data_IF_261534417302
#
_entry.id   IF_261534417302
#
_cell.length_a   1.000
_cell.length_b   1.000
_cell.length_c   1.000
_cell.angle_alpha   90.00
_cell.angle_beta   90.00
_cell.angle_gamma   90.00
#
_symmetry.space_group_name_H-M   'P 1'
#
loop_
_entity.id
_entity.type
_entity.pdbx_description
1 polymer ?
#
# COMPACT_ATOMS: atom_id res chain seq x y z
N UNK A 1 3.02 0.19 -29.70
CA UNK A 1 3.92 -0.05 -28.24
C UNK A 1 4.26 -1.18 -28.04
N UNK A 2 6.10 -1.18 -27.64
CA UNK A 2 6.61 -2.57 -27.37
C UNK A 2 6.10 -3.52 -25.44
N UNK A 3 6.44 -4.75 -25.98
CA UNK A 3 5.91 -5.44 -24.67
C UNK A 3 6.94 -4.83 -23.50
N UNK A 4 6.51 -5.24 -22.51
CA UNK A 4 7.88 -4.69 -21.21
C UNK A 4 8.99 -5.43 -21.02
N UNK A 5 10.05 -5.07 -21.36
CA UNK A 5 11.53 -5.88 -21.53
C UNK A 5 11.78 -6.66 -20.29
N UNK A 6 12.67 -7.79 -20.80
CA UNK A 6 12.57 -8.89 -20.04
C UNK A 6 13.42 -8.50 -18.53
N UNK A 7 14.46 -7.82 -19.00
CA UNK A 7 15.19 -6.65 -17.80
C UNK A 7 14.59 -5.83 -17.38
N UNK A 8 13.88 -4.91 -17.62
CA UNK A 8 12.47 -3.88 -16.65
C UNK A 8 11.63 -4.99 -15.93
N UNK A 9 11.36 -6.33 -16.43
CA UNK A 9 10.58 -7.31 -15.62
C UNK A 9 11.58 -7.64 -14.35
N UNK A 10 12.23 -8.47 -14.90
CA UNK A 10 13.26 -8.69 -13.55
C UNK A 10 13.24 -7.33 -12.67
N UNK A 11 13.83 -6.56 -12.89
CA UNK A 11 14.26 -4.90 -11.98
C UNK A 11 12.58 -5.23 -11.43
N UNK A 12 11.80 -4.94 -11.51
CA UNK A 12 10.72 -5.14 -10.83
C UNK A 12 10.49 -6.28 -9.80
N UNK A 13 10.65 -7.50 -10.40
CA UNK A 13 10.78 -8.49 -9.34
C UNK A 13 11.94 -8.40 -8.25
N UNK A 14 12.99 -7.93 -8.83
CA UNK A 14 13.52 -7.67 -7.76
C UNK A 14 13.90 -7.11 -7.02
N UNK A 15 12.76 -5.66 -7.38
CA UNK A 15 12.61 -4.53 -6.51
C UNK A 15 11.47 -5.14 -5.16
N UNK A 16 10.62 -5.88 -6.14
CA UNK A 16 9.40 -6.22 -4.63
C UNK A 16 10.10 -7.49 -4.10
N UNK A 17 11.31 -8.20 -4.22
CA UNK A 17 11.72 -9.07 -3.45
C UNK A 17 12.78 -8.59 -2.51
N UNK A 18 13.14 -7.48 -2.42
CA UNK A 18 14.02 -6.50 -1.64
C UNK A 18 13.06 -6.28 -0.63
N UNK A 19 11.35 -5.57 -1.23
CA UNK A 19 10.68 -4.96 -0.30
C UNK A 19 10.40 -5.97 1.08
N UNK A 20 9.73 -7.64 -0.18
CA UNK A 20 9.23 -8.57 0.75
C UNK A 20 10.63 -8.84 2.13
N UNK A 21 11.90 -8.92 1.89
CA UNK A 21 13.03 -9.12 2.48
C UNK A 21 12.68 -7.79 3.47
N UNK A 22 12.80 -6.57 3.82
CA UNK A 22 12.65 -5.58 4.30
C UNK A 22 11.20 -6.39 5.51
N UNK A 23 10.40 -6.38 4.86
CA UNK A 23 8.95 -6.93 5.54
C UNK A 23 9.25 -8.51 6.51
N UNK A 24 10.04 -9.18 5.77
CA UNK A 24 10.48 -10.49 7.01
C UNK A 24 11.25 -10.10 7.61
N UNK A 25 12.36 -9.09 7.31
CA UNK A 25 13.24 -8.63 8.54
C UNK A 25 12.93 -7.88 9.88
N UNK A 26 11.76 -6.80 9.22
CA UNK A 26 10.98 -6.13 10.29
C UNK A 26 10.01 -7.26 11.31
N UNK A 27 9.10 -7.98 10.67
CA UNK A 27 7.99 -8.35 11.37
C UNK A 27 8.68 -10.06 12.36
N UNK A 28 9.63 -10.79 11.56
CA UNK A 28 10.50 -11.74 12.24
C UNK A 28 11.66 -11.32 12.29
N UNK A 29 12.07 -10.67 13.64
CA UNK A 29 13.62 -10.36 13.99
C UNK A 29 14.43 -11.48 13.64
N UNK A 30 15.81 -11.74 13.31
CA UNK A 30 16.23 -12.12 12.86
C UNK A 30 16.47 -13.86 13.33
N UNK A 31 15.86 -14.62 14.17
CA UNK A 31 15.38 -16.00 14.66
C UNK A 31 15.23 -17.26 14.23
N UNK A 32 14.22 -16.40 12.89
CA UNK A 32 13.24 -17.52 11.99
C UNK A 32 14.09 -18.25 11.02
N UNK A 33 13.83 -19.52 11.34
CA UNK A 33 14.78 -20.38 10.58
C UNK A 33 14.86 -19.70 8.90
N UNK A 34 15.80 -19.87 8.10
CA UNK A 34 15.73 -19.44 6.08
C UNK A 34 14.32 -20.07 6.04
N UNK A 35 14.36 -21.00 5.61
CA UNK A 35 12.79 -21.76 4.93
C UNK A 35 11.65 -20.81 5.54
N UNK A 36 11.31 -20.20 6.73
CA UNK A 36 10.29 -19.82 7.20
C UNK A 36 10.73 -18.58 6.81
N UNK A 37 11.20 -17.74 6.42
CA UNK A 37 12.08 -16.32 5.98
C UNK A 37 11.51 -16.54 4.68
N UNK A 38 12.01 -17.37 3.49
CA UNK A 38 11.55 -17.85 2.03
C UNK A 38 10.24 -17.94 2.33
N UNK A 39 9.39 -18.60 2.84
CA UNK A 39 7.72 -18.99 3.07
C UNK A 39 6.88 -17.61 3.12
N UNK A 40 7.61 -16.67 3.67
CA UNK A 40 7.22 -16.09 4.49
C UNK A 40 6.98 -14.34 2.98
N UNK A 41 8.61 -14.16 2.58
CA UNK A 41 8.40 -14.02 1.23
C UNK A 41 7.67 -13.90 -0.15
N UNK A 42 7.41 -15.36 -0.12
CA UNK A 42 6.79 -16.18 -1.16
C UNK A 42 4.93 -15.44 -0.72
N UNK A 43 4.74 -15.60 0.91
CA UNK A 43 3.59 -15.03 0.93
C UNK A 43 3.54 -13.27 0.61
N UNK A 44 4.76 -12.44 1.50
CA UNK A 44 4.21 -10.95 0.89
C UNK A 44 4.37 -10.62 -0.13
N UNK A 45 5.11 -11.20 -1.43
CA UNK A 45 5.08 -11.37 -2.68
C UNK A 45 3.57 -11.29 -3.65
N UNK A 46 3.01 -12.62 -3.64
CA UNK A 46 2.05 -13.21 -4.20
C UNK A 46 0.79 -13.19 -3.33
N UNK A 47 0.94 -12.42 -1.69
CA UNK A 47 -0.11 -12.03 -1.38
C UNK A 47 -0.87 -13.63 -0.51
N UNK A 48 -1.81 -12.59 0.68
CA UNK A 48 -2.46 -14.82 0.99
C UNK A 48 -3.66 -14.06 1.00
N UNK A 49 -4.99 -14.63 2.02
CA UNK A 49 -6.16 -13.85 1.70
C UNK A 49 -6.35 -13.18 2.98
N UNK A 50 -5.51 -12.88 3.47
CA UNK A 50 -5.28 -11.92 4.49
C UNK A 50 -4.30 -10.59 4.53
N UNK A 51 -3.87 -10.57 3.31
CA UNK A 51 -2.85 -9.67 2.86
C UNK A 51 -2.69 -9.20 1.61
N UNK A 52 -3.09 -8.16 1.23
CA UNK A 52 -2.82 -7.25 -0.40
C UNK A 52 -1.60 -8.03 -0.75
N UNK A 53 -1.04 -8.46 -2.04
CA UNK A 53 0.44 -8.81 -2.12
C UNK A 53 1.03 -7.45 -2.80
N UNK A 54 2.25 -7.61 -2.50
CA UNK A 54 3.33 -6.46 -2.47
C UNK A 54 3.57 -6.44 -4.47
N UNK A 55 3.33 -7.38 -4.95
CA UNK A 55 2.78 -7.50 -6.90
C UNK A 55 1.73 -6.24 -6.99
N UNK A 56 0.41 -6.88 -6.33
CA UNK A 56 -0.77 -5.90 -6.46
C UNK A 56 -0.54 -4.52 -5.79
N UNK A 57 0.18 -3.93 -5.06
CA UNK A 57 0.16 -2.92 -4.63
C UNK A 57 1.05 -1.95 -5.63
N UNK A 58 1.88 -2.75 -6.08
CA UNK A 58 2.95 -1.91 -7.15
C UNK A 58 2.39 -1.62 -8.14
N UNK A 59 1.33 -2.61 -8.99
CA UNK A 59 0.58 -2.76 -10.24
C UNK A 59 -0.63 -1.55 -9.73
N UNK A 60 -0.97 -1.38 -8.78
CA UNK A 60 -1.92 -0.10 -8.31
C UNK A 60 -1.18 1.11 -8.35
N UNK A 61 -0.23 1.26 -8.21
CA UNK A 61 0.51 2.74 -7.94
C UNK A 61 0.07 2.79 -6.50
N UNK A 62 -0.20 1.90 -5.41
CA UNK A 62 -0.39 2.26 -4.32
C UNK A 62 1.02 2.82 -3.47
N UNK A 63 1.10 3.57 -2.42
CA UNK A 63 2.28 3.87 -1.59
C UNK A 63 2.83 2.29 -1.20
N UNK A 64 4.37 2.50 -1.07
CA UNK A 64 5.22 3.73 -1.34
C UNK A 64 5.58 4.19 -3.21
N UNK A 65 4.86 3.28 -3.91
CA UNK A 65 5.41 2.95 -5.52
C UNK A 65 4.08 3.76 -6.07
N UNK A 66 3.35 4.84 -5.25
CA UNK A 66 2.62 6.02 -6.52
C UNK A 66 4.00 6.82 -6.85
N UNK A 67 5.13 7.24 -6.89
CA UNK A 67 6.20 7.66 -6.73
C UNK A 67 6.53 7.21 -8.15
N UNK A 68 6.15 5.64 -8.63
CA UNK A 68 7.05 4.87 -9.78
C UNK A 68 6.11 5.29 -10.83
N UNK A 69 5.26 6.22 -11.04
CA UNK A 69 4.36 6.21 -12.33
C UNK A 69 3.99 7.75 -12.63
N UNK A 70 3.86 7.62 -13.39
CA UNK A 70 2.98 9.41 -14.10
C UNK A 70 1.62 8.90 -14.76
N UNK A 71 1.00 9.11 -14.04
CA UNK A 71 -0.48 9.68 -14.55
C UNK A 71 -0.91 10.37 -16.14
N UNK A 72 -2.02 9.28 -16.34
CA UNK A 72 -1.93 9.63 -17.61
C UNK A 72 -3.94 9.75 -17.77
N UNK A 73 -4.36 9.98 -18.79
CA UNK A 73 -5.78 10.11 -19.03
C UNK A 73 -5.95 8.91 -19.59
N UNK A 74 -6.78 7.91 -19.13
CA UNK A 74 -7.62 6.46 -19.48
C UNK A 74 -8.09 7.58 -21.01
N UNK A 75 -7.01 6.03 -21.98
CA UNK A 75 -7.53 6.50 -23.73
C UNK A 75 -8.49 5.26 -23.86
N UNK A 76 -9.73 5.92 -24.54
CA UNK A 76 -10.81 5.04 -25.41
C UNK A 76 -10.30 3.75 -26.19
N UNK A 77 -10.76 2.40 -25.65
CA UNK A 77 -10.46 1.03 -26.28
C UNK A 77 -9.00 0.82 -26.32
N UNK A 78 -8.63 1.19 -25.07
CA UNK A 78 -6.91 0.53 -24.44
C UNK A 78 -6.79 -0.65 -23.88
N UNK A 79 -5.87 -1.24 -24.53
CA UNK A 79 -5.89 -2.99 -23.27
C UNK A 79 -5.50 -2.78 -22.29
N UNK A 80 -6.40 -3.61 -21.66
CA UNK A 80 -6.26 -3.16 -20.27
C UNK A 80 -6.86 -2.41 -19.44
N UNK A 81 -7.91 -1.57 -20.31
CA UNK A 81 -9.00 -0.93 -19.47
C UNK A 81 -10.02 -1.28 -18.34
N UNK A 82 -10.51 -3.03 -19.02
CA UNK A 82 -11.12 -3.63 -17.78
C UNK A 82 -10.42 -3.94 -17.15
N UNK A 83 -9.75 -3.96 -16.73
CA UNK A 83 -8.86 -4.12 -15.30
C UNK A 83 -8.75 -2.78 -14.70
N UNK A 84 -8.36 -2.04 -15.16
CA UNK A 84 -8.31 -0.30 -14.46
C UNK A 84 -9.27 0.15 -14.51
N UNK A 85 -10.47 -0.69 -15.01
CA UNK A 85 -12.25 -0.46 -14.57
C UNK A 85 -12.59 -1.16 -13.33
N UNK A 86 -12.14 -2.33 -13.44
CA UNK A 86 -12.36 -3.07 -11.74
C UNK A 86 -11.27 -2.87 -10.82
N UNK A 87 -10.04 -1.97 -10.86
CA UNK A 87 -9.51 -1.58 -10.38
C UNK A 87 -10.18 -0.13 -9.79
N UNK A 88 -10.87 0.60 -10.23
CA UNK A 88 -11.31 1.54 -10.01
C UNK A 88 -10.24 2.53 -10.13
N UNK A 89 -9.30 2.43 -11.13
CA UNK A 89 -8.67 3.43 -11.77
C UNK A 89 -9.21 4.55 -12.36
N UNK A 90 -8.88 5.72 -12.23
CA UNK A 90 -9.62 6.59 -13.16
C UNK A 90 -8.34 7.51 -14.31
N UNK A 91 -7.23 6.26 -14.21
CA UNK A 91 -5.60 7.28 -15.21
C UNK A 91 -5.38 5.55 -15.16
N UNK A 92 -4.26 5.37 -16.23
CA UNK A 92 -3.19 5.04 -16.48
C UNK A 92 -1.74 5.45 -15.56
N UNK A 93 -1.30 4.00 -15.61
CA UNK A 93 0.37 4.26 -14.41
C UNK A 93 1.00 4.09 -15.86
N UNK A 94 1.81 4.67 -16.19
CA UNK A 94 3.03 4.68 -16.73
C UNK A 94 4.36 4.68 -15.82
N UNK A 95 5.33 3.57 -15.66
CA UNK A 95 6.71 3.61 -15.59
C UNK A 95 7.74 4.67 -15.78
N UNK A 96 7.86 5.78 -14.40
CA UNK A 96 8.75 6.66 -15.27
C UNK A 96 10.15 6.34 -15.22
N UNK A 97 10.56 7.02 -16.42
CA UNK A 97 11.69 6.45 -17.70
C UNK A 97 12.93 6.74 -16.55
N UNK A 98 12.95 7.23 -15.44
CA UNK A 98 14.82 6.89 -14.52
C UNK A 98 14.19 5.58 -13.88
N UNK A 99 13.15 4.66 -14.07
CA UNK A 99 13.22 3.23 -13.68
C UNK A 99 13.44 2.30 -14.67
N UNK A 100 13.66 2.83 -15.63
CA UNK A 100 13.38 1.83 -16.51
C UNK A 100 14.85 1.68 -18.40
N UNK A 101 15.34 3.49 -18.06
CA UNK A 101 16.53 3.94 -19.26
C UNK A 101 16.14 3.81 -20.17
N UNK A 102 14.89 3.69 -20.84
CA UNK A 102 14.84 3.81 -22.31
C UNK A 102 14.14 4.38 -22.63
N UNK A 103 14.81 5.79 -22.79
CA UNK A 103 14.44 7.11 -23.84
C UNK A 103 12.96 6.85 -24.55
N UNK A 104 11.53 7.76 -24.55
CA UNK A 104 11.11 7.46 -25.47
C UNK A 104 10.00 6.28 -25.59
N UNK A 105 10.22 5.73 -24.74
CA UNK A 105 9.88 4.46 -24.70
C UNK A 105 8.34 4.41 -23.37
N UNK A 106 7.33 3.94 -23.49
CA UNK A 106 6.52 4.35 -22.25
C UNK A 106 6.44 2.72 -22.16
N UNK A 107 5.83 2.17 -20.49
CA UNK A 107 4.81 0.97 -20.13
C UNK A 107 4.12 1.54 -18.74
N UNK A 108 3.19 0.70 -19.80
CA UNK A 108 1.74 0.84 -18.88
C UNK A 108 1.28 -0.35 -17.84
N UNK A 109 1.08 -0.29 -17.04
CA UNK A 109 0.81 -1.06 -15.79
C UNK A 109 -0.91 -1.71 -16.77
N UNK A 110 -0.79 -3.19 -16.60
CA UNK A 110 -2.09 -3.98 -17.16
C UNK A 110 -1.87 -4.38 -18.81
N UNK A 111 -0.48 -3.46 -19.65
CA UNK A 111 -0.41 -3.71 -20.86
C UNK A 111 0.52 -4.68 -21.43
N UNK A 112 0.25 -5.61 -22.32
CA UNK A 112 1.67 -5.95 -23.63
C UNK A 112 3.00 -6.33 -22.27
N UNK A 113 2.47 -7.42 -21.61
CA UNK A 113 3.62 -8.27 -20.35
C UNK A 113 3.71 -7.22 -18.79
N UNK A 114 3.15 -6.05 -19.12
CA UNK A 114 3.65 -5.50 -17.64
C UNK A 114 2.06 -6.09 -17.25
N UNK A 115 2.07 -7.03 -16.69
CA UNK A 115 0.85 -7.46 -16.04
C UNK A 115 1.02 -8.53 -14.57
N UNK A 116 -0.18 -8.38 -13.69
CA UNK A 116 0.58 -9.20 -12.50
C UNK A 116 0.97 -10.95 -12.90
N UNK A 117 0.06 -11.41 -13.87
CA UNK A 117 0.15 -12.72 -14.24
C UNK A 117 1.79 -12.62 -15.03
N UNK A 118 2.20 -11.66 -15.66
CA UNK A 118 3.42 -12.05 -16.02
C UNK A 118 4.58 -11.62 -14.83
N UNK A 119 4.26 -10.89 -13.85
CA UNK A 119 5.49 -10.75 -13.12
C UNK A 119 5.51 -11.99 -11.88
N UNK A 120 4.19 -12.37 -11.76
CA UNK A 120 4.22 -13.68 -11.14
C UNK A 120 4.77 -15.03 -11.29
N UNK A 121 5.28 -14.78 -12.42
CA UNK A 121 6.01 -16.39 -12.90
C UNK A 121 7.04 -16.07 -13.62
N UNK A 122 8.10 -17.20 -13.21
CA UNK A 122 9.45 -17.24 -13.89
C UNK A 122 9.54 -18.09 -14.87
N UNK A 123 10.11 -17.83 -16.43
CA UNK A 123 10.27 -18.24 -17.60
C UNK A 123 8.61 -18.88 -17.76
N UNK A 124 7.80 -17.66 -18.09
CA UNK A 124 6.29 -17.51 -18.64
C UNK A 124 5.62 -18.93 -17.86
N UNK A 125 5.64 -19.59 -16.92
CA UNK A 125 4.49 -20.89 -16.75
C UNK A 125 5.36 -20.80 -15.11
N UNK A 126 6.24 -20.86 -14.36
CA UNK A 126 6.33 -21.01 -12.72
C UNK A 126 6.01 -20.41 -11.66
N UNK A 127 5.10 -19.99 -11.03
CA UNK A 127 5.35 -18.89 -9.82
C UNK A 127 6.44 -19.02 -9.19
N UNK A 128 7.09 -17.67 -8.91
CA UNK A 128 8.29 -17.54 -8.27
C UNK A 128 8.58 -18.02 -6.85
N UNK A 129 8.98 -18.91 -6.45
CA UNK A 129 9.19 -19.52 -5.28
C UNK A 129 9.50 -18.48 -4.07
N UNK A 130 9.12 -18.40 -3.30
CA UNK A 130 9.75 -17.46 -2.11
C UNK A 130 11.49 -17.75 -1.61
N UNK A 131 12.33 -18.83 -2.23
CA UNK A 131 13.44 -19.09 -2.05
C UNK A 131 14.48 -18.24 -3.21
N UNK A 132 13.67 -18.45 -4.34
CA UNK A 132 14.31 -17.54 -5.60
C UNK A 132 13.70 -15.79 -5.38
N UNK A 133 12.96 -15.54 -4.73
CA UNK A 133 12.76 -14.25 -4.35
C UNK A 133 13.62 -13.81 -3.19
N UNK A 134 14.35 -15.03 -2.21
CA UNK A 134 15.47 -14.57 -0.89
C UNK A 134 16.81 -14.08 -1.79
N UNK A 135 17.43 -15.12 -2.77
CA UNK A 135 18.29 -15.22 -3.90
C UNK A 135 18.48 -13.97 -4.61
N UNK A 136 17.07 -13.27 -4.84
CA UNK A 136 17.30 -11.97 -5.58
C UNK A 136 17.50 -10.93 -4.75
N UNK A 137 17.12 -10.73 -3.57
CA UNK A 137 17.05 -10.04 -2.45
C UNK A 137 18.28 -9.87 -1.94
N UNK A 138 19.15 -11.16 -1.90
CA UNK A 138 20.60 -11.02 -1.67
C UNK A 138 20.99 -9.97 -2.80
N UNK A 139 21.08 -10.91 -3.85
CA UNK A 139 21.65 -10.33 -4.67
C UNK A 139 22.02 -8.44 -4.90
N UNK A 140 20.67 -8.09 -4.81
CA UNK A 140 20.34 -6.82 -4.86
C UNK A 140 20.88 -6.09 -3.58
N UNK A 141 21.01 -7.12 -2.61
CA UNK A 141 21.82 -6.07 -1.36
C UNK A 141 23.76 -6.10 -1.80
N UNK A 142 23.71 -7.27 -2.60
CA UNK A 142 25.38 -6.93 -2.63
C UNK A 142 25.35 -6.04 -3.83
N UNK A 143 24.70 -6.04 -4.48
CA UNK A 143 25.23 -5.02 -5.98
C UNK A 143 24.58 -3.54 -4.72
N UNK A 144 23.80 -3.54 -4.45
CA UNK A 144 23.46 -2.33 -3.41
C UNK A 144 24.81 -1.69 -2.86
N UNK A 145 25.66 -2.18 -2.43
CA UNK A 145 26.77 -1.85 -1.39
C UNK A 145 27.87 -1.20 -2.20
N UNK A 146 27.90 -1.55 -3.42
CA UNK A 146 28.83 -1.17 -4.51
C UNK A 146 27.98 0.05 -5.11
N UNK A 147 26.75 -0.03 -5.29
CA UNK A 147 26.33 1.32 -5.87
C UNK A 147 26.16 2.77 -4.47
N UNK A 148 26.18 1.88 -3.22
CA UNK A 148 26.32 3.34 -2.30
C UNK A 148 27.88 3.83 -2.36
N UNK A 149 28.75 2.59 -2.53
CA UNK A 149 30.49 3.31 -2.89
C UNK A 149 30.34 4.33 -3.65
N UNK A 150 29.87 3.81 -4.71
CA UNK A 150 30.10 4.89 -5.89
C UNK A 150 28.97 6.23 -5.46
N UNK A 151 27.79 5.99 -4.83
CA UNK A 151 27.15 7.55 -4.39
C UNK A 151 27.90 7.84 -3.58
N UNK A 152 28.64 7.61 -2.69
CA UNK A 152 29.50 8.30 -1.89
C UNK A 152 30.58 9.06 -2.65
N UNK A 153 31.26 8.36 -3.44
CA UNK A 153 32.23 8.79 -4.54
C UNK A 153 31.72 10.25 -5.50
N UNK A 154 30.43 9.91 -5.45
CA UNK A 154 29.65 11.47 -6.20
C UNK A 154 29.38 12.53 -5.53
N UNK A 155 29.11 12.12 -4.09
CA UNK A 155 28.79 13.08 -3.16
C UNK A 155 29.87 14.02 -2.85
N UNK A 156 29.89 14.78 -2.19
CA UNK A 156 31.27 15.60 -1.58
C UNK A 156 30.87 15.34 -0.32
N UNK A 157 32.55 15.63 0.63
CA UNK A 157 32.96 15.10 1.89
C UNK A 157 31.31 16.02 2.77
N UNK A 158 30.81 16.98 2.14
CA UNK A 158 29.71 17.68 2.94
C UNK A 158 28.60 16.50 2.44
N UNK A 159 28.49 16.02 1.62
CA UNK A 159 27.03 15.18 1.13
C UNK A 159 26.44 16.44 -0.02
N UNK A 160 27.04 17.21 -0.33
CA UNK A 160 26.38 18.30 -0.92
C UNK A 160 26.35 17.89 -2.70
N UNK A 161 24.93 17.62 -3.34
CA UNK A 161 25.29 17.35 -4.62
C UNK A 161 25.92 18.26 -5.22
N UNK A 162 26.94 17.97 -6.70
CA UNK A 162 27.55 18.61 -7.79
C UNK A 162 27.28 19.90 -8.58
N UNK A 163 25.72 19.04 -9.05
CA UNK A 163 25.12 19.70 -10.05
C UNK A 163 24.23 20.17 -10.18
N UNK A 164 23.28 20.66 -9.03
CA UNK A 164 22.07 21.39 -9.08
C UNK A 164 20.72 20.01 -9.66
N UNK A 165 20.86 19.58 -10.36
CA UNK A 165 19.91 18.17 -10.81
C UNK A 165 20.19 17.02 -10.02
N UNK A 166 19.54 16.90 -9.10
CA UNK A 166 19.34 16.16 -7.64
C UNK A 166 19.80 14.50 -7.85
N UNK A 167 18.99 13.93 -8.95
CA UNK A 167 18.96 12.39 -8.51
C UNK A 167 19.35 11.72 -9.84
N UNK A 168 18.95 12.13 -10.94
CA UNK A 168 19.27 11.42 -12.88
C UNK A 168 20.63 11.51 -12.74
N UNK A 169 21.53 13.08 -12.25
CA UNK A 169 22.82 13.10 -12.39
C UNK A 169 23.67 12.16 -11.47
N UNK A 170 23.29 11.86 -10.58
CA UNK A 170 23.69 10.76 -9.43
C UNK A 170 23.40 9.30 -9.73
N UNK A 171 22.17 8.91 -10.68
CA UNK A 171 21.88 7.88 -10.61
C UNK A 171 22.97 7.40 -12.41
N UNK A 172 22.51 8.11 -13.16
CA UNK A 172 23.78 8.11 -14.28
C UNK A 172 25.23 7.59 -14.01
N UNK A 173 25.99 8.56 -12.63
CA UNK A 173 27.01 8.65 -12.66
C UNK A 173 27.00 7.29 -12.03
N UNK A 174 26.34 6.42 -11.14
CA UNK A 174 26.10 5.47 -10.35
C UNK A 174 25.94 3.91 -11.51
N UNK A 175 25.41 4.25 -12.43
CA UNK A 175 24.99 3.17 -13.07
C UNK A 175 26.04 3.19 -13.62
N UNK A 176 27.32 4.39 -14.43
CA UNK A 176 28.44 4.22 -15.43
C UNK A 176 29.61 3.46 -14.28
N UNK A 177 29.94 4.01 -13.39
CA UNK A 177 30.72 3.16 -12.52
C UNK A 177 30.47 1.68 -11.79
N UNK A 178 29.39 1.54 -11.83
CA UNK A 178 28.51 -0.18 -11.36
C UNK A 178 28.77 -0.92 -12.97
N UNK A 179 28.59 -0.20 -14.25
CA UNK A 179 28.58 -0.79 -15.81
C UNK A 179 30.34 -1.25 -15.85
N UNK A 180 31.10 -0.13 -15.37
CA UNK A 180 32.99 -0.60 -15.42
C UNK A 180 33.28 -1.55 -14.20
N UNK A 181 32.57 -1.16 -13.12
CA UNK A 181 32.18 -2.24 -12.30
C UNK A 181 32.26 -3.97 -12.09
N UNK A 182 30.87 -3.95 -12.73
CA UNK A 182 30.50 -5.45 -13.31
C UNK A 182 31.15 -5.79 -15.27
N UNK A 183 31.63 -5.01 -15.62
CA UNK A 183 32.02 -5.25 -16.77
C UNK A 183 31.56 -5.54 -17.92
N UNK A 184 30.24 -4.96 -17.75
CA UNK A 184 28.82 -4.65 -18.53
C UNK A 184 27.91 -6.20 -18.41
N UNK A 185 28.92 -6.37 -16.90
CA UNK A 185 26.67 -7.60 -16.75
C UNK A 185 26.23 -6.53 -15.81
N UNK A 186 24.95 -7.93 -15.67
CA UNK A 186 24.13 -7.12 -14.48
C UNK A 186 24.21 -7.37 -12.88
N UNK A 187 24.95 -8.53 -12.76
CA UNK A 187 25.19 -8.99 -11.38
C UNK A 187 26.71 -9.73 -11.43
N UNK A 188 27.17 -9.27 -9.69
CA UNK A 188 28.32 -9.70 -9.71
C UNK A 188 28.75 -11.32 -10.15
N UNK A 189 27.85 -12.16 -10.16
CA UNK A 189 28.06 -13.86 -10.42
C UNK A 189 28.29 -13.52 -12.31
N UNK A 190 27.56 -12.66 -13.07
CA UNK A 190 27.67 -12.75 -14.68
C UNK A 190 28.94 -12.15 -14.99
N UNK A 191 29.63 -11.03 -13.80
CA UNK A 191 30.94 -10.66 -13.72
C UNK A 191 31.87 -11.62 -13.50
N UNK A 192 31.58 -12.48 -12.55
CA UNK A 192 32.84 -13.65 -12.31
C UNK A 192 32.84 -14.70 -13.40
N UNK A 193 31.47 -14.95 -13.95
CA UNK A 193 31.06 -15.76 -15.20
C UNK A 193 32.64 -15.78 -16.19
N UNK A 194 32.24 -13.84 -16.80
CA UNK A 194 32.65 -13.24 -17.84
C UNK A 194 34.33 -13.43 -17.67
N UNK A 195 34.67 -12.87 -16.72
CA UNK A 195 36.20 -13.01 -16.14
C UNK A 195 36.53 -14.18 -16.41
N UNK A 196 35.85 -15.64 -15.68
CA UNK A 196 36.85 -16.98 -16.06
C UNK A 196 36.89 -17.24 -17.66
N UNK A 197 35.70 -16.74 -18.20
CA UNK A 197 35.56 -16.95 -19.82
C UNK A 197 36.69 -16.31 -20.90
N UNK A 198 37.32 -14.94 -20.09
CA UNK A 198 38.08 -14.09 -21.10
C UNK A 198 39.80 -14.46 -20.28
N UNK A 199 39.80 -15.32 -19.39
CA UNK A 199 41.33 -15.68 -18.54
C UNK A 199 41.31 -16.94 -19.82
N UNK A 200 40.56 -17.88 -19.93
CA UNK A 200 40.81 -18.98 -20.73
C UNK A 200 41.00 -18.54 -21.85
N UNK A 201 40.50 -17.29 -23.02
CA UNK A 201 40.65 -17.33 -24.37
C UNK A 201 41.87 -16.03 -24.46
N UNK A 202 42.13 -15.64 -23.24
CA UNK A 202 43.77 -14.58 -23.14
C UNK A 202 43.08 -13.24 -24.00
N UNK A 203 41.55 -12.85 -23.95
CA UNK A 203 41.30 -11.12 -24.26
C UNK A 203 40.40 -10.79 -23.57
N UNK A 204 41.24 -10.02 -22.88
CA UNK A 204 40.63 -8.81 -21.62
C UNK A 204 39.63 -7.75 -22.10
N UNK A 205 38.53 -7.52 -22.43
CA UNK A 205 37.62 -6.92 -22.60
C UNK A 205 37.61 -5.18 -21.49
N UNK A 206 38.48 -4.14 -21.85
CA UNK A 206 38.13 -3.05 -21.58
C UNK A 206 36.62 -2.70 -21.59
N UNK A 207 35.62 -1.79 -19.85
CA UNK A 207 34.79 -1.31 -20.12
C UNK A 207 35.16 -0.03 -19.63
N UNK A 208 34.51 1.52 -20.42
CA UNK A 208 34.82 2.50 -20.16
C UNK A 208 33.45 3.17 -19.62
N UNK A 209 33.50 3.89 -19.07
CA UNK A 209 32.28 5.16 -18.77
C UNK A 209 31.34 4.96 -19.75
N UNK A 210 32.05 5.72 -20.82
CA UNK A 210 31.02 6.05 -22.11
C UNK A 210 30.86 5.49 -22.94
N UNK A 211 31.22 3.32 -22.65
CA UNK A 211 30.59 2.71 -23.17
C UNK A 211 29.14 2.38 -23.03
N UNK A 212 28.91 2.84 -21.89
CA UNK A 212 27.58 2.32 -21.14
C UNK A 212 26.48 2.22 -21.92
N UNK A 213 25.98 1.15 -22.08
CA UNK A 213 24.64 1.60 -23.04
C UNK A 213 23.29 2.33 -22.34
N UNK A 214 22.85 3.23 -23.24
CA UNK A 214 21.61 4.16 -22.15
C UNK A 214 20.63 2.98 -21.79
N UNK A 215 20.23 2.23 -22.11
CA UNK A 215 19.91 0.79 -21.16
C UNK A 215 20.26 0.24 -20.35
N UNK A 216 21.71 0.60 -20.12
CA UNK A 216 22.32 -0.47 -18.96
C UNK A 216 21.44 -0.17 -17.06
N UNK A 217 20.80 -1.53 -17.07
CA UNK A 217 20.38 -1.45 -15.81
C UNK A 217 21.43 -2.45 -14.92
N UNK A 218 21.52 -2.75 -13.87
CA UNK A 218 22.37 -3.22 -12.84
C UNK A 218 21.20 -4.30 -11.82
N UNK A 219 21.58 -5.33 -11.27
CA UNK A 219 20.40 -6.01 -10.72
C UNK A 219 20.84 -5.31 -9.61
N UNK A 220 19.26 -4.95 -8.81
CA UNK A 220 18.60 -3.85 -8.10
C UNK A 220 18.89 -2.53 -7.95
N UNK A 221 18.74 -1.86 -9.32
CA UNK A 221 18.80 -0.49 -9.88
C UNK A 221 17.53 0.22 -9.51
N UNK A 222 16.71 -0.53 -9.60
CA UNK A 222 14.93 -0.03 -9.52
C UNK A 222 15.18 0.41 -7.73
N UNK A 223 15.78 -0.54 -6.99
CA UNK A 223 15.33 -0.66 -5.27
C UNK A 223 16.07 0.36 -4.77
N UNK A 224 17.75 1.03 -5.59
CA UNK A 224 18.64 1.65 -5.89
C UNK A 224 17.47 2.71 -5.48
N UNK A 225 17.22 3.07 -6.93
CA UNK A 225 16.93 4.45 -6.90
C UNK A 225 15.83 4.88 -5.86
N UNK A 226 14.66 3.75 -5.64
CA UNK A 226 13.12 3.98 -5.05
C UNK A 226 13.59 4.27 -3.52
N UNK A 227 14.30 3.40 -2.95
CA UNK A 227 14.74 2.86 -1.49
C UNK A 227 15.87 3.11 -1.21
N UNK A 228 16.99 3.22 -1.88
CA UNK A 228 18.48 3.94 -1.35
C UNK A 228 19.23 5.23 -1.02
N UNK A 229 19.59 6.12 -1.29
CA UNK A 229 20.12 7.37 -0.17
C UNK A 229 19.41 8.28 -0.18
N UNK A 230 19.01 8.49 -1.92
CA UNK A 230 18.33 9.19 -2.03
C UNK A 230 16.98 8.90 -2.68
N UNK A 231 16.05 8.34 -1.69
CA UNK A 231 15.06 7.54 -2.15
C UNK A 231 14.01 8.46 -2.81
N UNK A 232 13.32 8.25 -3.97
CA UNK A 232 12.04 8.86 -4.80
C UNK A 232 10.88 8.27 -3.68
N UNK A 233 10.76 7.17 -3.21
CA UNK A 233 9.43 7.32 -2.31
C UNK A 233 9.84 7.98 -0.79
N UNK A 234 10.79 8.78 -0.59
CA UNK A 234 11.37 9.44 0.49
C UNK A 234 11.41 8.14 2.13
N UNK A 235 11.39 7.13 1.21
CA UNK A 235 11.38 5.80 2.60
C UNK A 235 13.17 4.73 2.03
N UNK A 236 13.40 4.73 2.92
CA UNK A 236 14.77 3.51 2.87
C UNK A 236 14.77 2.34 3.34
N UNK A 237 15.15 1.18 2.74
CA UNK A 237 15.10 -0.07 3.41
C UNK A 237 16.16 -0.47 4.42
N UNK A 238 15.91 -0.51 4.99
CA UNK A 238 17.33 -1.76 5.97
C UNK A 238 18.10 -2.47 5.67
N UNK A 239 17.59 -3.16 4.96
CA UNK A 239 18.49 -4.40 4.28
C UNK A 239 19.50 -3.89 3.20
N UNK A 240 18.75 -2.53 2.76
CA UNK A 240 19.48 -1.63 1.86
C UNK A 240 20.83 -0.64 2.39
N UNK A 241 21.62 -1.42 3.55
CA UNK A 241 22.47 -0.70 4.41
C UNK A 241 23.63 -0.84 4.06
N UNK A 242 24.81 0.18 4.17
CA UNK A 242 25.83 -0.14 3.92
C UNK A 242 26.78 -1.44 4.35
N UNK A 243 26.69 -1.39 5.88
CA UNK A 243 27.66 -2.20 6.55
C UNK A 243 26.78 -3.54 6.67
N UNK A 244 25.66 -3.69 6.24
CA UNK A 244 24.50 -4.71 6.67
C UNK A 244 24.02 -5.17 7.76
N UNK A 245 24.94 -3.82 9.04
CA UNK A 245 24.08 -3.75 10.24
C UNK A 245 22.94 -3.04 10.02
N UNK A 246 22.04 -3.82 9.22
CA UNK A 246 20.44 -3.12 9.38
C UNK A 246 20.21 -2.23 10.81
N UNK A 247 19.15 -1.49 10.80
CA UNK A 247 18.23 -0.85 11.55
C UNK A 247 18.11 -1.77 12.95
N UNK A 248 18.38 -1.72 14.03
CA UNK A 248 18.65 -2.80 15.09
C UNK A 248 17.54 -3.12 15.09
N UNK A 249 17.45 -4.44 14.92
CA UNK A 249 15.89 -5.33 15.48
C UNK A 249 15.59 -4.97 15.89
N UNK A 250 14.16 -4.98 15.51
CA UNK A 250 12.70 -4.21 15.97
C UNK A 250 12.67 -4.92 16.93
N UNK A 251 12.35 -4.86 18.67
CA UNK A 251 12.53 -5.63 19.81
C UNK A 251 11.63 -6.63 19.54
N UNK A 252 11.29 -8.16 20.17
CA UNK A 252 10.58 -8.83 20.19
C UNK A 252 9.45 -8.19 20.78
N UNK A 253 9.39 -6.90 21.55
CA UNK A 253 8.22 -6.17 22.49
C UNK A 253 7.48 -5.83 21.38
N UNK A 254 8.71 -4.79 20.40
CA UNK A 254 7.96 -4.00 19.62
C UNK A 254 7.18 -4.50 18.47
N UNK A 255 7.63 -5.69 18.28
CA UNK A 255 6.92 -6.54 17.01
C UNK A 255 5.78 -7.15 17.26
N UNK A 256 5.64 -7.60 18.76
CA UNK A 256 4.50 -8.16 19.28
C UNK A 256 3.52 -7.01 19.65
N UNK A 257 3.72 -5.72 19.50
CA UNK A 257 3.17 -4.36 20.05
C UNK A 257 2.39 -3.99 18.90
N UNK A 258 3.22 -4.33 17.68
CA UNK A 258 2.56 -3.40 16.39
C UNK A 258 1.73 -5.13 15.41
N UNK A 259 1.87 -6.22 16.11
CA UNK A 259 1.56 -7.02 15.69
C UNK A 259 0.02 -7.38 16.25
N UNK A 260 -0.50 -6.94 17.59
CA UNK A 260 -1.56 -6.83 18.44
C UNK A 260 -1.90 -5.54 17.99
N UNK A 261 -1.35 -4.18 17.50
CA UNK A 261 -2.16 -3.58 17.03
C UNK A 261 -2.45 -3.50 15.70
N UNK A 262 -2.14 -4.10 14.69
CA UNK A 262 -2.73 -4.60 13.58
C UNK A 262 -3.45 -5.67 13.58
N UNK A 263 -3.67 -6.91 14.20
CA UNK A 263 -5.02 -7.11 14.85
C UNK A 263 -5.87 -6.60 15.21
N UNK A 264 -5.86 -6.13 16.54
CA UNK A 264 -6.66 -5.17 16.84
C UNK A 264 -6.63 -4.15 15.72
N UNK A 265 -6.27 -2.91 14.74
CA UNK A 265 -6.91 -2.63 13.87
C UNK A 265 -8.01 -3.83 12.96
N UNK A 266 -7.88 -4.72 12.08
CA UNK A 266 -8.43 -5.96 11.86
C UNK A 266 -9.80 -6.17 12.31
N UNK A 267 -9.70 -6.44 13.74
CA UNK A 267 -10.86 -6.95 14.36
C UNK A 267 -11.47 -5.30 14.26
N UNK A 268 -11.42 -4.42 14.56
CA UNK A 268 -12.01 -2.85 14.91
C UNK A 268 -12.66 -2.53 13.40
N UNK A 269 -11.46 -2.97 12.35
CA UNK A 269 -12.45 -2.96 11.06
C UNK A 269 -12.84 -3.89 10.48
N UNK A 270 -12.99 -5.09 10.98
CA UNK A 270 -14.06 -6.09 10.34
C UNK A 270 -13.06 -6.76 9.08
N UNK A 271 -11.90 -6.69 8.83
CA UNK A 271 -11.09 -7.17 7.67
C UNK A 271 -10.23 -8.69 8.00
N UNK A 272 -10.21 -9.95 7.34
CA UNK A 272 -9.79 -10.89 7.54
C UNK A 272 -11.03 -11.67 8.51
N UNK A 273 -12.46 -11.93 7.96
CA UNK A 273 -13.12 -12.84 8.36
C UNK A 273 -13.54 -12.63 10.12
N UNK A 274 -12.75 -11.63 10.61
CA UNK A 274 -13.14 -11.44 11.97
C UNK A 274 -14.78 -11.08 12.31
N UNK A 275 -15.61 -12.07 12.62
CA UNK A 275 -17.29 -11.75 13.05
C UNK A 275 -17.30 -11.71 14.69
N UNK A 276 -17.26 -10.33 14.93
CA UNK A 276 -17.58 -10.05 16.44
C UNK A 276 -18.63 -10.86 17.33
N UNK A 277 -18.06 -11.38 18.46
CA UNK A 277 -18.66 -12.23 19.17
C UNK A 277 -20.68 -12.31 19.00
N UNK A 278 -21.14 -11.09 19.14
CA UNK A 278 -22.21 -10.90 19.31
C UNK A 278 -22.50 -11.52 17.91
N UNK A 279 -22.25 -11.75 16.62
CA UNK A 279 -22.25 -11.96 15.25
C UNK A 279 -22.28 -13.20 15.33
N UNK A 280 -21.74 -14.08 16.07
CA UNK A 280 -21.25 -15.72 15.57
C UNK A 280 -22.38 -16.46 15.57
N UNK A 281 -22.62 -17.43 15.02
CA UNK A 281 -23.49 -18.53 15.20
C UNK A 281 -23.81 -19.00 16.50
N UNK A 282 -25.14 -19.23 16.69
CA UNK A 282 -25.64 -19.31 18.09
C UNK A 282 -26.09 -18.10 18.89
N UNK A 283 -25.86 -17.00 18.35
CA UNK A 283 -26.43 -15.84 19.77
C UNK A 283 -27.63 -15.40 18.69
N UNK A 284 -28.61 -15.41 20.08
CA UNK A 284 -29.97 -15.30 19.90
C UNK A 284 -30.32 -14.07 19.17
N UNK A 285 -31.20 -14.09 18.20
CA UNK A 285 -31.77 -12.90 17.34
C UNK A 285 -31.81 -11.56 17.90
N UNK A 286 -32.60 -11.41 19.29
CA UNK A 286 -32.71 -9.77 20.42
C UNK A 286 -31.23 -10.26 20.61
N UNK A 287 -29.73 -10.31 20.35
CA UNK A 287 -28.97 -9.88 21.05
C UNK A 287 -27.91 -9.42 20.05
N UNK A 288 -28.39 -10.11 18.97
CA UNK A 288 -27.73 -9.31 17.44
C UNK A 288 -28.87 -8.25 17.25
N UNK A 289 -30.11 -8.09 17.45
CA UNK A 289 -30.94 -6.92 17.55
C UNK A 289 -30.09 -5.81 18.26
N UNK A 290 -30.22 -6.31 19.26
CA UNK A 290 -29.92 -5.31 20.16
C UNK A 290 -28.37 -4.43 20.30
N UNK A 291 -27.81 -5.58 19.95
CA UNK A 291 -26.01 -5.22 19.49
C UNK A 291 -25.95 -3.76 17.98
N UNK A 292 -26.80 -4.15 16.96
CA UNK A 292 -27.09 -3.09 16.08
C UNK A 292 -27.62 -2.49 16.11
N UNK A 293 -28.91 -2.30 17.22
CA UNK A 293 -29.11 -0.77 17.52
C UNK A 293 -28.38 0.14 18.62
N UNK A 294 -27.64 -0.64 19.45
CA UNK A 294 -26.50 0.21 20.36
C UNK A 294 -25.47 0.68 19.72
N UNK A 295 -25.14 0.45 18.06
CA UNK A 295 -24.46 0.53 16.99
C UNK A 295 -24.82 1.31 16.36
N UNK A 296 -26.17 1.74 15.75
CA UNK A 296 -26.80 2.43 14.71
C UNK A 296 -26.84 3.85 15.62
N UNK A 297 -27.30 3.84 17.13
CA UNK A 297 -27.48 4.82 17.96
C UNK A 297 -26.21 5.60 18.73
N UNK A 298 -24.70 4.37 18.59
CA UNK A 298 -23.71 5.60 18.53
C UNK A 298 -22.85 5.92 17.06
N UNK A 299 -23.59 5.32 15.96
CA UNK A 299 -22.86 5.86 14.58
C UNK A 299 -23.93 7.28 14.65
N UNK A 300 -25.51 7.60 14.72
CA UNK A 300 -25.72 8.85 15.23
C UNK A 300 -25.68 9.75 15.97
N UNK A 301 -24.68 9.47 16.98
CA UNK A 301 -23.99 10.30 18.50
C UNK A 301 -22.86 10.63 17.65
N UNK A 302 -22.16 10.19 17.03
CA UNK A 302 -21.31 10.52 16.50
C UNK A 302 -21.21 11.49 15.66
N UNK A 303 -22.15 11.38 15.05
CA UNK A 303 -22.70 12.11 13.74
C UNK A 303 -22.99 13.45 14.37
N UNK A 304 -23.96 13.60 15.20
CA UNK A 304 -24.84 14.81 15.79
C UNK A 304 -23.03 15.49 16.40
N UNK A 305 -22.27 14.81 16.98
CA UNK A 305 -21.41 15.16 17.30
C UNK A 305 -20.37 16.10 16.60
N UNK A 306 -19.97 15.06 15.59
CA UNK A 306 -19.29 16.02 14.43
C UNK A 306 -19.94 17.13 13.97
N UNK A 307 -21.36 17.00 14.20
CA UNK A 307 -21.91 18.29 12.42
C UNK A 307 -22.03 19.59 14.32
N UNK A 308 -22.18 19.09 15.20
CA UNK A 308 -21.76 20.22 16.41
C UNK A 308 -20.76 21.12 16.38
N UNK A 309 -19.43 20.05 16.59
CA UNK A 309 -17.73 20.21 16.29
C UNK A 309 -17.96 21.17 15.17
N UNK A 310 -18.12 21.08 14.46
CA UNK A 310 -18.14 21.66 12.71
C UNK A 310 -18.89 22.71 12.67
N UNK A 311 -19.61 23.03 13.39
CA UNK A 311 -20.59 23.95 13.74
C UNK A 311 -19.98 25.32 14.74
N UNK A 312 -19.09 24.61 15.91
CA UNK A 312 -18.97 25.41 16.78
C UNK A 312 -17.54 25.86 16.07
N UNK A 313 -16.59 25.30 15.35
CA UNK A 313 -15.37 25.43 14.91
C UNK A 313 -15.56 26.59 13.49
N UNK A 314 -16.93 26.41 12.90
CA UNK A 314 -17.18 27.56 12.22
C UNK A 314 -17.48 28.83 12.56
N UNK A 315 -17.97 29.50 13.99
CA UNK A 315 -18.55 29.81 14.52
C UNK A 315 -17.42 30.70 15.32
N UNK A 316 -16.25 30.13 15.68
CA UNK A 316 -15.16 30.75 16.14
C UNK A 316 -14.52 31.33 15.24
N UNK A 317 -14.03 30.39 14.19
CA UNK A 317 -13.34 31.13 12.86
C UNK A 317 -14.05 32.70 12.45
N UNK A 318 -15.58 32.15 12.34
CA UNK A 318 -16.14 33.96 12.01
C UNK A 318 -16.16 35.11 13.01
N UNK A 319 -15.94 34.80 14.52
CA UNK A 319 -15.44 35.41 16.00
C UNK A 319 -14.12 35.89 15.36
N UNK A 320 -13.29 35.07 15.42
CA UNK A 320 -11.57 35.57 15.00
C UNK A 320 -11.52 36.04 13.69
N UNK A 321 -11.96 36.37 12.29
CA UNK A 321 -12.38 37.25 11.64
C UNK A 321 -12.68 38.41 12.33
N UNK A 322 -13.63 38.42 12.93
CA UNK A 322 -14.59 39.89 13.39
C UNK A 322 -12.95 40.73 14.38
N UNK A 323 -12.71 39.80 15.18
CA UNK A 323 -11.25 40.23 15.93
C UNK A 323 -9.88 40.60 15.48
N UNK A 324 -9.77 40.11 13.97
CA UNK A 324 -8.98 40.49 13.08
C UNK A 324 -8.97 41.65 12.67
N UNK A 325 -10.37 42.19 12.08
CA UNK A 325 -10.90 43.34 11.62
C UNK A 325 -10.49 44.49 12.85
N UNK A 326 -11.32 44.38 13.83
CA UNK A 326 -11.08 44.96 14.77
C UNK A 326 -9.83 45.49 15.43
N UNK A 327 -8.46 44.57 15.59
CA UNK A 327 -7.04 44.81 15.79
C UNK A 327 -6.48 45.30 14.38
N UNK A 328 -6.64 45.38 13.19
CA UNK A 328 -6.55 46.37 11.70
C UNK A 328 -6.98 47.86 12.06
N UNK A 329 -8.23 48.16 12.44
CA UNK A 329 -8.51 49.44 13.00
C UNK A 329 -7.77 50.33 14.31
N UNK A 330 -7.64 49.35 15.23
CA UNK A 330 -6.98 49.55 16.40
C UNK A 330 -5.49 49.87 15.65
N UNK A 331 -4.75 49.42 14.99
CA UNK A 331 -3.74 49.26 14.64
C UNK A 331 -3.17 51.14 13.88
N UNK A 332 -4.68 51.02 12.88
CA UNK A 332 -4.62 52.53 11.92
C UNK A 332 -4.63 53.04 12.94
N UNK A 333 -5.24 53.59 13.92
CA UNK A 333 -5.80 54.71 14.90
C UNK A 333 -4.50 54.80 16.03
N UNK A 334 -3.80 54.22 16.63
CA UNK A 334 -3.01 53.60 17.17
C UNK A 334 -1.65 54.65 16.81
N UNK A 335 -1.49 55.86 17.68
CA UNK A 335 0.02 56.62 17.50
C UNK A 335 0.93 56.28 18.30
N UNK A 336 0.96 55.54 19.52
CA UNK A 336 1.59 55.00 19.91
C UNK A 336 2.96 53.74 19.59
N UNK A 337 4.29 54.06 19.23
CA UNK A 337 4.87 52.90 18.42
C UNK A 337 5.00 51.72 19.17
N UNK A 338 4.90 51.78 21.08
CA UNK A 338 4.85 50.40 21.41
C UNK A 338 3.23 49.60 21.89
N UNK A 339 2.03 50.40 21.69
CA UNK A 339 0.95 49.85 21.37
C UNK A 339 0.88 49.35 19.52
N UNK A 340 1.33 49.87 18.60
CA UNK A 340 1.26 49.56 17.76
C UNK A 340 1.97 48.04 17.75
N UNK A 341 3.22 47.75 18.51
CA UNK A 341 4.17 46.66 18.67
C UNK A 341 3.47 45.49 19.01
N UNK A 342 2.74 45.36 20.17
CA UNK A 342 1.65 44.76 20.97
C UNK A 342 0.82 44.18 19.89
N UNK A 343 -0.18 45.37 19.33
CA UNK A 343 -1.29 44.89 18.52
C UNK A 343 -1.05 44.21 17.06
N UNK A 344 0.54 44.27 16.52
CA UNK A 344 0.86 43.54 16.02
C UNK A 344 1.32 42.20 16.46
N UNK A 345 1.73 41.88 17.44
CA UNK A 345 1.74 40.37 17.96
C UNK A 345 0.70 40.31 18.37
N UNK A 346 -0.17 40.42 18.90
CA UNK A 346 -1.82 39.73 19.08
C UNK A 346 -2.14 39.21 17.54
N UNK A 347 -2.10 40.56 16.66
CA UNK A 347 -2.65 40.07 15.16
C UNK A 347 -1.98 38.75 14.75
N UNK A 348 -0.88 38.44 15.13
CA UNK A 348 0.34 37.49 14.71
C UNK A 348 -0.57 35.82 15.38
N UNK A 349 -1.05 36.23 16.64
CA UNK A 349 -1.26 34.87 17.22
C UNK A 349 -2.79 34.73 17.22
N UNK A 350 -3.71 35.76 16.57
CA UNK A 350 -4.84 35.52 15.74
C UNK A 350 -4.79 34.90 14.80
N UNK A 351 -3.84 35.02 13.82
CA UNK A 351 -3.70 34.40 12.68
C UNK A 351 -3.21 33.27 12.67
N UNK A 352 -2.40 32.97 13.82
CA UNK A 352 -1.96 31.24 14.09
C UNK A 352 -3.06 30.79 14.38
N UNK A 353 -3.88 31.25 15.59
CA UNK A 353 -5.12 30.58 15.63
C UNK A 353 -6.09 30.18 15.01
N UNK A 354 -6.09 31.17 13.94
CA UNK A 354 -6.98 30.87 12.60
C UNK A 354 -6.46 29.62 11.88
N UNK A 355 -5.36 29.77 11.55
CA UNK A 355 -4.65 28.84 10.87
C UNK A 355 -5.21 26.87 11.95
N UNK A 356 -5.09 27.08 12.98
CA UNK A 356 -5.52 25.80 13.71
C UNK A 356 -6.51 25.45 13.57
N UNK A 357 -7.36 26.19 13.72
CA UNK A 357 -9.36 26.26 13.36
C UNK A 357 -9.38 26.01 11.72
N UNK A 358 -8.92 26.69 10.97
CA UNK A 358 -8.81 26.19 9.77
C UNK A 358 -8.70 24.94 9.44
N UNK A 359 -7.37 24.55 9.57
CA UNK A 359 -7.16 22.79 10.01
C UNK A 359 -7.82 22.12 10.98
N UNK A 360 -8.62 22.12 11.62
CA UNK A 360 -9.66 21.25 12.23
C UNK A 360 -10.88 21.64 11.48
N UNK A 361 -11.43 22.53 10.87
CA UNK A 361 -12.49 22.63 10.46
C UNK A 361 -12.60 21.54 9.12
N UNK A 362 -11.58 21.97 8.52
CA UNK A 362 -11.68 20.80 7.51
C UNK A 362 -11.22 19.29 7.92
N UNK A 363 -11.06 19.07 8.75
CA UNK A 363 -11.01 17.74 9.01
C UNK A 363 -12.49 17.13 9.83
N UNK A 364 -13.01 18.36 10.35
CA UNK A 364 -14.39 17.99 10.22
C UNK A 364 -15.53 17.67 9.49
N UNK A 365 -14.93 19.24 8.32
CA UNK A 365 -15.99 18.92 7.48
C UNK A 365 -15.94 17.24 5.93
N UNK A 366 -14.22 17.39 6.38
CA UNK A 366 -14.44 15.70 5.64
C UNK A 366 -14.63 14.55 6.12
N UNK A 367 -14.59 14.40 7.21
CA UNK A 367 -14.97 13.40 8.23
C UNK A 367 -16.73 13.88 8.30
N UNK A 368 -17.02 14.47 8.28
CA UNK A 368 -19.01 14.75 8.22
C UNK A 368 -19.27 14.80 6.41
N UNK A 369 -18.23 14.43 5.34
CA UNK A 369 -18.95 14.50 4.55
C UNK A 369 -18.53 12.78 4.02
N UNK A 370 -17.47 12.42 4.48
CA UNK A 370 -17.28 10.55 4.60
C UNK A 370 -18.57 9.71 5.26
N UNK A 371 -18.96 10.57 6.63
CA UNK A 371 -20.59 9.78 6.88
C UNK A 371 -21.17 9.95 6.04
N UNK A 372 -21.52 11.31 4.92
CA UNK A 372 -22.76 11.27 4.65
C UNK A 372 -22.57 10.28 3.20
N UNK A 373 -21.50 9.90 2.85
CA UNK A 373 -20.84 8.97 1.87
C UNK A 373 -21.06 7.48 2.31
N UNK A 374 -21.03 7.33 3.41
CA UNK A 374 -21.02 5.91 4.08
C UNK A 374 -22.73 5.96 3.83
N UNK A 375 -23.75 6.79 4.34
CA UNK A 375 -24.90 6.58 4.15
C UNK A 375 -25.52 6.10 3.16
N UNK A 376 -24.95 7.09 2.06
CA UNK A 376 -25.56 7.08 0.50
C UNK A 376 -25.42 6.00 -0.07
N UNK A 377 -24.46 5.00 0.53
CA UNK A 377 -23.65 4.00 -0.30
C UNK A 377 -23.27 2.64 0.99
N UNK A 378 -24.99 2.21 1.52
CA UNK A 378 -25.00 1.17 2.76
C UNK A 378 -23.69 -0.07 1.77
N UNK A 379 -23.33 -0.33 0.69
CA UNK A 379 -22.50 -1.28 0.40
C UNK A 379 -20.70 -0.74 1.12
N UNK A 380 -20.53 0.32 1.06
CA UNK A 380 -19.50 1.03 1.39
C UNK A 380 -19.02 0.65 2.69
N UNK A 381 -20.44 1.24 3.59
CA UNK A 381 -21.07 1.27 4.96
C UNK A 381 -20.62 0.11 5.25
N UNK A 382 -19.75 -0.87 5.63
CA UNK A 382 -19.83 -2.36 5.83
C UNK A 382 -19.83 -2.40 7.31
N UNK A 383 -20.59 -1.01 7.92
CA UNK A 383 -20.88 -0.76 9.69
C UNK A 383 -21.86 -2.72 9.97
N UNK A 384 -21.50 -2.59 10.56
CA UNK A 384 -22.14 -4.27 11.04
C UNK A 384 -23.99 -3.79 10.63
N UNK A 385 -24.39 -3.07 11.30
CA UNK A 385 -25.15 -2.70 11.10
C UNK A 385 -25.86 -2.93 9.64
N UNK A 386 -25.39 -2.28 8.70
CA UNK A 386 -26.15 -2.86 7.21
C UNK A 386 -25.73 -4.33 6.75
N UNK A 387 -24.94 -5.05 7.29
CA UNK A 387 -24.88 -6.41 7.30
C UNK A 387 -26.01 -6.92 7.91
N UNK A 388 -26.46 -6.47 9.53
CA UNK A 388 -27.70 -6.63 10.04
C UNK A 388 -28.97 -6.83 9.41
N UNK A 389 -29.03 -5.90 8.89
CA UNK A 389 -30.17 -4.92 8.12
C UNK A 389 -30.49 -6.06 6.62
N UNK A 390 -29.84 -6.59 6.09
CA UNK A 390 -29.67 -7.46 5.05
C UNK A 390 -29.46 -8.98 5.56
N UNK A 391 -29.44 -9.59 6.60
CA UNK A 391 -29.11 -10.89 7.28
C UNK A 391 -30.50 -10.84 8.45
N UNK A 392 -31.50 -9.81 8.71
CA UNK A 392 -32.36 -9.79 9.63
C UNK A 392 -33.63 -9.80 8.48
N UNK A 393 -33.38 -8.99 7.29
CA UNK A 393 -34.70 -9.00 6.40
C UNK A 393 -35.38 -7.25 6.65
N UNK A 394 -35.28 -6.53 6.03
CA UNK A 394 -36.47 -5.03 6.43
C UNK A 394 -37.55 -5.67 6.98
N UNK A 395 -37.71 -5.78 7.84
CA UNK A 395 -39.21 -5.77 8.98
C UNK A 395 -39.67 -4.56 8.46
N UNK A 396 -40.35 -4.58 7.55
CA UNK A 396 -41.10 -3.61 6.94
C UNK A 396 -42.22 -3.10 8.19
N UNK A 397 -42.03 -1.84 8.60
CA UNK A 397 -43.18 -1.27 9.30
C UNK A 397 -44.30 -1.67 8.86
N UNK A 398 -45.05 -2.63 9.55
CA UNK A 398 -46.32 -3.00 9.16
C UNK A 398 -46.95 -2.01 9.98
N UNK A 399 -47.79 -0.65 8.88
CA UNK A 399 -48.36 0.46 9.55
C UNK A 399 -49.33 -0.72 8.82
N UNK A 400 -49.74 -1.24 10.26
CA UNK A 400 -51.38 -1.68 10.59
C UNK A 400 -52.44 -0.43 10.08
N UNK A 401 -53.00 -1.42 8.89
CA UNK A 401 -54.30 -1.34 8.72
C UNK A 401 -55.28 -1.52 8.04
N UNK A 402 -55.35 -2.70 7.60
CA UNK A 402 -56.92 -3.03 7.44
C UNK A 402 -56.96 -5.12 7.76
N UNK A 403 -58.08 -5.29 8.71
CA UNK A 403 -58.35 -6.16 8.91
C UNK A 403 -59.18 -6.94 7.86
N UNK A 404 -58.48 -8.40 6.77
CA UNK A 404 -59.03 -8.96 6.14
C UNK A 404 -58.86 -10.65 6.20
N UNK A 405 -59.52 -11.40 7.04
CA UNK A 405 -60.04 -12.71 7.08
C UNK A 405 -58.67 -13.79 6.71
N UNK A 406 -58.88 -14.84 7.61
CA UNK A 406 -57.59 -15.72 7.13
C UNK A 406 -58.02 -16.76 5.67
N UNK A 407 -57.11 -16.49 5.02
CA UNK A 407 -57.36 -17.64 3.93
C UNK A 407 -56.35 -19.10 3.75
N UNK A 408 -57.10 -20.42 4.44
CA UNK A 408 -55.59 -21.39 4.11
C UNK A 408 -54.98 -21.54 2.53
N UNK A 409 -53.97 -21.83 2.89
CA UNK A 409 -52.98 -22.24 1.96
C UNK A 409 -53.45 -23.34 1.61
N UNK A 410 -53.29 -24.31 0.62
CA UNK A 410 -53.15 -25.79 0.83
C UNK A 410 -51.72 -26.32 0.63
N UNK A 411 -51.58 -27.38 1.78
CA UNK A 411 -50.12 -28.35 1.41
C UNK A 411 -50.39 -28.96 0.51
N UNK A 412 -49.35 -29.00 -0.88
CA UNK A 412 -49.39 -29.82 -1.45
C UNK A 412 -47.68 -30.97 -1.21
N UNK A 413 -49.17 -32.46 -1.18
CA UNK A 413 -48.05 -33.69 -1.01
C UNK A 413 -47.84 -33.83 -2.19
N UNK A 414 -46.52 -34.57 -2.43
CA UNK A 414 -46.12 -35.38 -3.90
C UNK A 414 -46.39 -37.06 -3.09
N UNK A 415 -46.40 -37.52 -3.52
CA UNK A 415 -46.51 -39.56 -3.51
C UNK A 415 -45.87 -39.89 -4.59
N UNK A 416 -44.89 -40.18 -4.29
CA UNK A 416 -44.66 -41.24 -4.98
C UNK A 416 -43.66 -42.43 -4.09
N UNK A 417 -44.31 -43.84 -3.76
CA UNK A 417 -43.32 -44.88 -3.18
C UNK A 417 -42.65 -45.82 -3.79
N UNK A 418 -41.50 -46.30 -3.71
CA UNK A 418 -41.30 -47.89 -4.13
C UNK A 418 -39.81 -48.29 -3.24
N UNK A 419 -40.02 -49.15 -2.81
CA UNK A 419 -39.10 -49.94 -1.85
C UNK A 419 -37.73 -50.42 -2.05
N UNK A 420 -36.71 -50.01 -1.03
CA UNK A 420 -36.05 -51.72 -1.10
C UNK A 420 -35.37 -51.77 0.49
N UNK A 421 -36.21 -53.09 0.92
CA UNK A 421 -35.71 -53.43 2.30
C UNK A 421 -33.66 -53.98 2.51
N UNK A 422 -33.43 -53.87 2.87
CA UNK A 422 -31.85 -54.63 3.44
C UNK A 422 -31.66 -54.12 5.34
N UNK A 423 -31.43 -54.97 5.53
CA UNK A 423 -31.60 -55.59 6.89
C UNK A 423 -30.34 -54.85 7.85
N UNK A 424 -30.55 -54.43 9.11
CA UNK A 424 -29.04 -54.51 10.20
C UNK A 424 -28.59 -55.43 10.34
N UNK A 425 -27.06 -55.48 10.59
CA UNK A 425 -26.16 -56.29 10.80
C UNK A 425 -25.81 -55.71 12.37
N UNK A 426 -25.83 -57.08 13.16
CA UNK A 426 -25.69 -57.76 14.57
C UNK A 426 -23.66 -57.18 14.51
N UNK A 427 -23.32 -56.31 15.61
CA UNK A 427 -21.82 -56.70 15.81
C UNK A 427 -21.56 -57.69 16.74
N UNK A 428 -20.84 -58.68 16.75
CA UNK A 428 -20.60 -59.78 17.84
C UNK A 428 -19.47 -59.44 18.61
N UNK A 429 -19.31 -59.79 19.73
CA UNK A 429 -18.04 -59.83 20.02
C UNK A 429 -17.47 -61.45 20.66
N UNK A 430 -16.30 -61.28 20.67
CA UNK A 430 -15.46 -62.42 21.53
C UNK A 430 -14.89 -63.83 19.74
N UNK A 431 -13.82 -63.29 20.11
CA UNK A 431 -12.97 -63.47 21.25
C UNK A 431 -11.21 -63.10 20.76
#
# INVERSE_FOLDING_TARGET
>A
MASLPALVKQEVINCLATHAREIVMKSKAEGAKTEDQEKLMGKCYHGTDNHTPLLATFMAGRAPYDVCYNELPIQNNREGNENRTKLRQSFMLELKDILHCQVGSSFITHERGFTIEALQVSNGTKEIKGRNLSERALAVCANYKHAYRFYLEYTNSTNENPSGKKIEDMVVFVRQKMYVFLRGCKNTQGMRTKLKNETTKGKVSIFTEEEMPENYIFAGYMAFVLFGPMPLTHKTFSCLSPDGDGVPPQSRKEARKETVEAKKIDRDTGTGGFVPQEYVRGVPLQAKANAAFMEQRKWHEDRAHVRESWFIASSDYSSMMKELADIRVQIFEASDPDEIAELKKWRSDVLESMAKLRAHKKELQKRSSEMLLEEKNPKKAATAVTAFMQQVGAFGLISGSSETSPKSVPVVVNPTALSRSGTPSSIGLSQ
#
